data_IF_706334514598
#
_entry.id   IF_706334514598
#
_cell.length_a   1.000
_cell.length_b   1.000
_cell.length_c   1.000
_cell.angle_alpha   90.00
_cell.angle_beta   90.00
_cell.angle_gamma   90.00
#
_symmetry.space_group_name_H-M   'P 1'
#
loop_
_entity.id
_entity.type
_entity.pdbx_description
1 polymer ?
#
# COMPACT_ATOMS: atom_id res chain seq x y z
N UNK A 1 -3.75 -9.80 -1.39
CA UNK A 1 -3.05 -8.80 -2.40
C UNK A 1 -3.94 -8.41 -3.24
N UNK A 2 -3.84 -6.87 -3.61
CA UNK A 2 -4.39 -6.13 -4.60
C UNK A 2 -3.60 -5.63 -5.01
N UNK A 3 -4.07 -5.07 -6.46
CA UNK A 3 -3.49 -3.52 -6.91
C UNK A 3 -3.61 -2.35 -6.40
N UNK A 4 -3.32 -1.30 -6.09
CA UNK A 4 -3.03 -0.13 -5.36
C UNK A 4 -4.48 0.76 -6.34
N UNK A 5 -5.05 1.51 -5.37
CA UNK A 5 -6.06 2.19 -5.67
C UNK A 5 -5.73 3.12 -6.66
N UNK A 6 -7.09 3.01 -7.46
CA UNK A 6 -7.31 4.21 -8.67
C UNK A 6 -8.26 5.02 -8.20
N UNK A 7 -7.97 6.94 -7.94
CA UNK A 7 -9.02 7.56 -7.71
C UNK A 7 -9.55 8.21 -8.77
N UNK A 8 -9.50 7.93 -10.35
CA UNK A 8 -10.05 8.26 -11.59
C UNK A 8 -9.62 9.47 -11.50
N UNK A 9 -9.22 10.25 -10.87
CA UNK A 9 -9.08 12.17 -11.17
C UNK A 9 -8.09 12.26 -9.96
N UNK A 10 -6.56 11.90 -10.25
CA UNK A 10 -5.44 12.47 -9.08
C UNK A 10 -5.48 13.67 -8.85
N UNK A 11 -5.59 14.53 -9.66
CA UNK A 11 -5.57 16.43 -9.83
C UNK A 11 -6.37 16.67 -8.87
N UNK A 12 -7.51 16.15 -9.03
CA UNK A 12 -8.59 16.78 -7.89
C UNK A 12 -8.93 16.04 -6.84
N UNK A 13 -8.22 14.73 -7.10
CA UNK A 13 -9.07 14.05 -5.41
C UNK A 13 -7.72 13.50 -4.48
N UNK A 14 -6.15 13.82 -4.95
CA UNK A 14 -5.04 13.90 -4.38
C UNK A 14 -4.58 15.04 -4.51
N UNK A 15 -3.68 15.20 -3.11
CA UNK A 15 -3.44 16.37 -2.60
C UNK A 15 -2.03 16.39 -1.91
N UNK A 16 -1.36 17.20 -1.54
CA UNK A 16 0.21 17.29 -0.96
C UNK A 16 -0.72 17.75 0.83
N UNK A 17 -1.10 18.42 0.98
CA UNK A 17 -1.51 19.05 2.40
C UNK A 17 -2.92 18.33 2.75
N UNK A 18 -3.26 17.84 3.66
CA UNK A 18 -4.44 17.25 3.71
C UNK A 18 -5.44 18.05 3.82
N UNK A 19 -5.43 19.33 4.29
CA UNK A 19 -6.99 20.31 3.98
C UNK A 19 -7.17 20.96 3.14
N UNK A 20 -6.14 20.20 1.82
CA UNK A 20 -6.38 21.20 0.71
C UNK A 20 -7.45 21.08 -0.30
N UNK A 21 -7.77 19.78 -0.26
CA UNK A 21 -8.72 19.50 -1.12
C UNK A 21 -10.26 19.05 -0.38
N UNK A 22 -10.24 19.63 1.02
CA UNK A 22 -11.21 19.20 1.92
C UNK A 22 -12.71 19.59 1.19
N UNK A 23 -12.89 21.07 0.68
CA UNK A 23 -14.10 21.90 0.12
C UNK A 23 -14.41 20.67 -1.01
N UNK A 24 -13.21 20.19 -1.85
CA UNK A 24 -14.05 19.58 -2.71
C UNK A 24 -14.54 18.29 -2.39
N UNK A 25 -13.89 17.58 -1.55
CA UNK A 25 -14.58 16.29 -0.47
C UNK A 25 -16.32 17.16 -0.16
N UNK A 26 -16.52 17.98 0.98
CA UNK A 26 -17.38 18.58 1.16
C UNK A 26 -18.54 18.77 0.35
N UNK A 27 -18.13 19.27 -1.14
CA UNK A 27 -19.08 19.39 -1.91
C UNK A 27 -19.34 18.21 -2.44
N UNK A 28 -18.40 17.39 -2.60
CA UNK A 28 -19.44 15.85 -3.09
C UNK A 28 -20.24 15.01 -2.38
N UNK A 29 -20.07 15.61 -1.22
CA UNK A 29 -21.77 15.08 -0.20
C UNK A 29 -22.44 16.00 0.07
N UNK A 30 -22.28 17.25 0.10
CA UNK A 30 -23.38 18.02 0.05
C UNK A 30 -24.27 17.90 -1.11
N UNK A 31 -25.73 17.76 -0.62
CA UNK A 31 -27.14 17.55 -1.59
C UNK A 31 -27.32 18.69 -2.40
N UNK A 32 -26.92 19.58 -1.78
CA UNK A 32 -27.37 21.41 -2.64
C UNK A 32 -26.32 21.66 -3.78
N UNK A 33 -25.21 21.00 -3.67
CA UNK A 33 -24.52 21.01 -5.07
C UNK A 33 -24.93 20.44 -5.85
N UNK A 34 -24.86 20.94 -7.23
CA UNK A 34 -25.20 19.80 -8.42
C UNK A 34 -24.25 19.20 -8.81
N UNK A 35 -24.55 18.30 -9.83
CA UNK A 35 -23.41 17.36 -10.45
C UNK A 35 -22.91 18.91 -11.17
N UNK A 36 -23.54 19.06 -11.57
CA UNK A 36 -22.77 20.54 -12.71
C UNK A 36 -21.71 21.44 -12.28
N UNK A 37 -22.52 21.58 -10.72
CA UNK A 37 -21.32 22.64 -10.00
C UNK A 37 -20.40 21.78 -9.61
N UNK A 38 -20.01 20.41 -9.50
CA UNK A 38 -18.83 19.90 -9.32
C UNK A 38 -18.29 19.67 -11.15
N UNK A 39 -18.42 19.60 -11.75
CA UNK A 39 -18.08 19.05 -12.94
C UNK A 39 -17.02 21.18 -13.44
N UNK A 40 -18.24 22.24 -13.11
CA UNK A 40 -17.64 23.25 -13.53
C UNK A 40 -16.40 23.54 -12.68
N UNK A 41 -17.10 23.96 -11.09
CA UNK A 41 -16.44 24.73 -10.23
C UNK A 41 -15.11 23.89 -9.57
N UNK A 42 -14.54 22.07 -9.90
CA UNK A 42 -13.79 21.11 -9.50
C UNK A 42 -13.49 20.75 -10.47
N UNK A 43 -13.91 20.45 -11.78
CA UNK A 43 -13.19 20.20 -12.75
C UNK A 43 -13.57 18.71 -12.65
N UNK A 44 -14.35 18.10 -12.42
CA UNK A 44 -15.42 16.87 -11.90
C UNK A 44 -15.48 16.46 -12.90
N UNK A 45 -15.11 16.59 -14.11
CA UNK A 45 -15.76 15.83 -15.60
C UNK A 45 -15.73 14.77 -16.05
N UNK A 46 -16.91 13.76 -16.34
CA UNK A 46 -16.62 12.18 -16.56
C UNK A 46 -15.63 11.95 -17.13
N UNK A 47 -14.74 10.98 -17.30
CA UNK A 47 -13.82 10.27 -18.02
C UNK A 47 -14.59 9.13 -18.37
N UNK A 48 -13.95 8.15 -19.56
CA UNK A 48 -14.09 6.56 -19.33
C UNK A 48 -14.22 5.93 -19.06
N UNK A 49 -14.02 6.34 -17.51
CA UNK A 49 -13.06 5.41 -16.51
C UNK A 49 -14.45 5.52 -14.85
N UNK A 50 -14.63 6.79 -15.08
CA UNK A 50 -14.73 7.55 -13.63
C UNK A 50 -15.97 8.59 -14.08
N UNK A 51 -16.72 8.86 -13.31
CA UNK A 51 -18.28 9.82 -13.55
C UNK A 51 -18.69 9.73 -11.91
N UNK A 52 -19.02 11.68 -12.04
CA UNK A 52 -18.60 12.03 -10.64
C UNK A 52 -20.54 12.12 -10.32
N UNK A 53 -21.35 11.92 -11.30
CA UNK A 53 -22.87 11.68 -11.48
C UNK A 53 -23.22 10.02 -11.00
N UNK A 54 -22.67 9.07 -11.47
CA UNK A 54 -23.34 7.56 -10.70
C UNK A 54 -22.26 7.74 -9.26
N UNK A 55 -21.03 8.04 -9.42
CA UNK A 55 -20.75 8.03 -8.41
C UNK A 55 -21.54 8.40 -6.88
N UNK A 56 -21.82 9.53 -7.34
CA UNK A 56 -22.63 10.50 -6.20
C UNK A 56 -23.85 9.66 -5.98
N UNK A 57 -24.76 9.16 -6.78
CA UNK A 57 -25.76 8.82 -6.75
C UNK A 57 -25.46 7.19 -6.15
N UNK A 58 -24.35 6.35 -6.07
CA UNK A 58 -24.41 5.32 -4.94
C UNK A 58 -24.01 5.71 -4.05
N UNK A 59 -22.84 6.87 -3.86
CA UNK A 59 -23.30 7.69 -2.22
C UNK A 59 -24.51 7.81 -1.51
N UNK A 60 -25.09 8.51 -2.07
CA UNK A 60 -26.17 9.10 -1.58
C UNK A 60 -27.44 7.90 -1.14
N UNK A 61 -27.64 7.02 -2.51
CA UNK A 61 -28.41 5.90 -2.21
C UNK A 61 -27.95 4.88 -1.48
N UNK A 62 -26.21 4.85 -0.80
CA UNK A 62 -25.86 4.15 0.27
C UNK A 62 -26.24 5.44 1.84
N UNK A 63 -26.68 6.08 1.72
CA UNK A 63 -26.26 7.46 2.90
C UNK A 63 -25.17 7.69 3.43
N UNK A 64 -23.93 7.62 2.64
CA UNK A 64 -22.78 7.62 2.87
C UNK A 64 -22.68 9.42 3.14
N UNK A 65 -22.18 10.02 4.05
CA UNK A 65 -21.76 11.01 4.69
C UNK A 65 -20.38 11.63 4.92
N UNK A 66 -20.09 12.56 4.46
CA UNK A 66 -18.51 13.22 5.10
C UNK A 66 -18.10 13.45 6.32
N UNK A 67 -16.94 12.23 6.61
CA UNK A 67 -16.20 11.97 7.52
C UNK A 67 -14.93 12.25 7.39
N UNK A 68 -14.21 13.33 8.43
CA UNK A 68 -12.94 13.91 8.23
C UNK A 68 -11.97 12.69 8.10
N UNK A 69 -12.06 11.73 8.84
CA UNK A 69 -11.61 10.42 9.15
C UNK A 69 -10.98 9.22 8.18
N UNK A 70 -12.05 9.48 7.05
CA UNK A 70 -11.49 9.14 5.96
C UNK A 70 -10.78 10.32 4.69
N UNK A 71 -10.26 11.20 5.44
CA UNK A 71 -9.28 11.66 4.61
C UNK A 71 -7.47 11.38 5.49
N UNK A 72 -7.11 10.20 4.57
CA UNK A 72 -6.35 9.44 4.97
C UNK A 72 -4.44 9.39 3.79
N UNK A 73 -3.48 9.19 4.84
CA UNK A 73 -2.60 9.86 4.06
C UNK A 73 -2.50 8.31 2.73
N UNK A 74 -1.90 8.66 1.43
CA UNK A 74 -2.07 8.03 0.65
C UNK A 74 -0.43 8.18 0.03
N UNK A 75 0.03 6.39 -0.30
CA UNK A 75 1.44 6.59 -1.17
C UNK A 75 0.87 6.92 -2.15
N UNK A 76 1.36 7.70 -2.69
CA UNK A 76 1.47 8.49 -4.25
C UNK A 76 2.63 7.64 -4.79
N UNK A 77 3.24 8.25 -4.44
CA UNK A 77 4.88 7.64 -5.23
C UNK A 77 5.88 7.49 -4.53
N UNK A 78 7.07 6.02 -4.26
CA UNK A 78 7.92 6.19 -3.31
C UNK A 78 8.52 7.52 -3.17
N UNK A 79 8.42 7.56 -1.82
CA UNK A 79 8.97 8.92 -0.81
C UNK A 79 7.69 9.81 -1.07
N UNK A 80 7.10 10.08 -1.66
CA UNK A 80 5.87 11.31 -2.21
C UNK A 80 4.52 10.85 -1.40
N UNK A 81 4.19 11.05 0.14
CA UNK A 81 3.05 10.76 0.96
C UNK A 81 1.94 12.23 0.50
N UNK A 82 1.04 11.23 -0.12
CA UNK A 82 0.10 12.67 0.08
C UNK A 82 -1.33 12.19 0.56
N UNK A 83 -2.40 12.99 0.68
CA UNK A 83 -3.62 12.90 1.23
C UNK A 83 -5.17 12.96 0.32
N UNK A 84 -5.84 11.58 0.40
CA UNK A 84 -6.80 11.53 -0.64
C UNK A 84 -7.98 11.57 0.51
N UNK A 85 -9.43 11.50 -0.17
CA UNK A 85 -10.55 10.66 0.89
C UNK A 85 -10.92 9.45 0.24
N UNK A 86 -10.70 8.11 1.01
CA UNK A 86 -10.65 7.31 0.82
C UNK A 86 -11.97 6.80 0.54
N UNK A 87 -12.86 5.96 -0.02
CA UNK A 87 -14.22 5.75 -0.16
C UNK A 87 -14.65 5.36 -1.75
N UNK A 88 -15.65 4.82 -1.65
CA UNK A 88 -16.50 4.15 -2.96
C UNK A 88 -16.69 4.58 -4.01
N UNK A 89 -16.42 6.12 -3.94
CA UNK A 89 -16.65 7.19 -4.95
C UNK A 89 -15.09 7.37 -5.88
N UNK A 90 -14.39 6.77 -5.55
CA UNK A 90 -12.93 6.51 -6.01
C UNK A 90 -12.92 5.33 -7.32
N UNK A 91 -12.55 5.00 -8.20
CA UNK A 91 -12.62 4.67 -9.52
C UNK A 91 -12.37 2.86 -9.28
N UNK A 92 -11.65 3.18 -8.30
CA UNK A 92 -10.87 1.49 -7.44
C UNK A 92 -10.58 0.94 -6.34
N UNK A 93 -11.01 1.48 -5.42
CA UNK A 93 -10.55 1.85 -3.91
C UNK A 93 -10.33 0.34 -3.74
N UNK A 94 -10.33 -0.75 -4.11
CA UNK A 94 -9.97 -2.02 -3.23
C UNK A 94 -9.68 -1.90 -1.95
N UNK A 95 -10.95 -2.12 -1.57
CA UNK A 95 -11.22 -2.05 -0.25
C UNK A 95 -11.04 -3.13 0.63
N UNK A 96 -11.47 -4.48 -0.24
CA UNK A 96 -10.88 -5.70 0.69
C UNK A 96 -9.58 -5.83 1.08
N UNK A 97 -8.46 -5.38 0.60
CA UNK A 97 -7.41 -5.70 1.04
C UNK A 97 -6.72 -4.21 1.76
N UNK A 98 -7.42 -2.82 0.81
CA UNK A 98 -6.48 -1.50 1.16
C UNK A 98 -7.24 -0.94 2.55
N UNK A 99 -8.44 -1.56 3.35
CA UNK A 99 -8.91 -1.44 4.36
C UNK A 99 -7.87 -1.90 5.65
N UNK A 100 -6.84 -2.57 5.47
CA UNK A 100 -5.44 -3.06 6.11
C UNK A 100 -4.87 -2.27 6.65
N UNK A 101 -4.62 -1.05 5.71
CA UNK A 101 -3.78 -0.22 5.47
C UNK A 101 -4.24 1.23 6.53
N UNK A 102 -5.35 1.13 6.63
CA UNK A 102 -5.84 2.22 7.11
C UNK A 102 -6.14 1.92 8.87
N UNK A 103 -5.12 1.64 9.42
CA UNK A 103 -4.71 1.06 10.45
C UNK A 103 -2.73 1.16 10.38
N UNK A 104 -2.57 0.78 11.51
CA UNK A 104 -0.87 0.53 11.73
C UNK A 104 -0.64 -0.74 11.29
N UNK A 105 -0.06 -0.61 10.24
CA UNK A 105 0.45 -2.15 8.98
C UNK A 105 1.86 -1.80 8.42
N UNK A 106 2.23 -2.97 8.27
CA UNK A 106 3.26 -2.49 6.53
C UNK A 106 2.66 -3.24 5.54
N UNK A 107 3.09 -2.90 4.43
CA UNK A 107 2.80 -3.49 2.84
C UNK A 107 3.73 -3.53 2.67
N UNK A 108 4.31 -4.73 1.50
CA UNK A 108 5.36 -4.90 0.68
C UNK A 108 4.26 -4.44 -0.28
N UNK A 109 5.08 -3.89 -1.02
CA UNK A 109 4.47 -3.23 -3.03
C UNK A 109 5.21 -3.55 -3.52
N UNK A 110 4.91 -4.95 -4.98
CA UNK A 110 5.81 -5.05 -5.78
C UNK A 110 4.85 -5.27 -7.03
N UNK A 111 5.71 -5.60 -8.05
CA UNK A 111 5.18 -5.50 -9.24
C UNK A 111 5.43 -7.45 -9.73
N UNK A 112 3.86 -7.25 -10.66
CA UNK A 112 3.70 -9.05 -11.56
C UNK A 112 4.40 -9.04 -12.30
N UNK A 113 4.07 -8.07 -13.60
CA UNK A 113 5.01 -7.50 -14.79
C UNK A 113 5.61 -6.16 -14.43
N UNK A 114 6.90 -7.12 -15.73
CA UNK A 114 8.11 -6.03 -15.78
C UNK A 114 7.86 -5.04 -17.11
N UNK A 115 7.72 -4.13 -17.18
CA UNK A 115 7.96 -3.42 -18.80
C UNK A 115 9.37 -2.71 -19.12
N UNK A 116 10.08 -2.82 -18.16
CA UNK A 116 11.53 -2.68 -18.25
C UNK A 116 13.12 -3.48 -17.11
N UNK A 117 14.11 -4.34 -17.73
CA UNK A 117 14.67 -4.53 -16.84
C UNK A 117 15.52 -3.36 -16.13
N UNK A 118 16.19 -3.26 -15.22
CA UNK A 118 16.50 -4.66 -14.15
C UNK A 118 15.41 -4.06 -13.12
N UNK A 119 14.93 -5.31 -12.63
CA UNK A 119 14.02 -5.48 -11.37
C UNK A 119 14.47 -4.59 -9.51
N UNK A 120 13.39 -3.49 -10.09
CA UNK A 120 13.67 -2.44 -8.64
C UNK A 120 12.65 -2.15 -8.38
N UNK A 121 11.27 -3.55 -8.58
CA UNK A 121 10.29 -2.74 -8.64
C UNK A 121 9.29 -3.24 -6.56
N UNK A 122 10.48 -3.36 -5.93
CA UNK A 122 9.95 -3.56 -4.26
C UNK A 122 10.33 -2.30 -3.49
N UNK A 123 9.08 -2.15 -2.67
CA UNK A 123 9.14 -1.40 -1.82
C UNK A 123 7.93 -0.83 -0.71
N UNK A 124 8.61 -0.31 0.36
CA UNK A 124 7.26 -0.39 1.72
C UNK A 124 6.59 0.85 2.17
N UNK A 125 5.53 0.34 2.83
CA UNK A 125 4.51 1.54 3.14
C UNK A 125 3.67 1.10 4.37
N UNK A 126 3.04 2.19 4.99
CA UNK A 126 2.42 1.96 5.89
C UNK A 126 1.10 2.85 5.37
N UNK A 127 0.62 2.84 4.59
CA UNK A 127 -0.54 3.99 4.31
C UNK A 127 -1.24 3.28 2.93
N UNK A 128 -2.36 3.25 2.50
CA UNK A 128 -3.09 2.85 1.25
C UNK A 128 -2.41 3.60 0.05
N UNK A 129 -2.29 3.09 -1.50
CA UNK A 129 -1.32 3.72 -1.65
C UNK A 129 -1.92 3.40 -3.70
N UNK A 130 -0.95 4.43 -4.14
CA UNK A 130 -2.01 4.24 -5.46
C UNK A 130 -1.42 3.28 -6.32
N UNK A 131 -2.24 2.78 -7.49
CA UNK A 131 -1.89 1.58 -8.21
C UNK A 131 -0.63 1.51 -8.79
N UNK A 132 0.22 3.05 -9.22
CA UNK A 132 1.55 3.04 -10.01
C UNK A 132 2.52 3.80 -8.93
N UNK A 133 2.30 3.40 -7.67
CA UNK A 133 3.38 3.58 -6.55
C UNK A 133 4.89 3.41 -6.51
N UNK A 134 5.19 1.83 -7.22
CA UNK A 134 6.24 1.86 -7.45
C UNK A 134 6.71 1.76 -9.24
N UNK A 135 5.45 1.78 -9.90
CA UNK A 135 5.48 2.14 -11.57
C UNK A 135 6.50 2.95 -11.87
N UNK A 136 7.77 2.55 -12.43
CA UNK A 136 8.79 2.98 -13.20
C UNK A 136 8.26 3.59 -14.72
N UNK A 137 7.28 2.83 -15.89
CA UNK A 137 7.28 2.82 -16.83
C UNK A 137 5.40 2.33 -16.79
N UNK A 138 5.22 2.88 -18.13
CA UNK A 138 3.43 2.35 -18.29
C UNK A 138 3.32 1.00 -18.54
N UNK A 139 2.62 0.61 -18.17
CA UNK A 139 1.76 -0.66 -18.03
C UNK A 139 2.49 -2.15 -16.71
N UNK A 140 2.95 -1.10 -15.79
CA UNK A 140 3.50 -1.46 -14.42
C UNK A 140 2.15 -1.52 -13.82
N UNK A 141 2.31 -2.49 -12.18
CA UNK A 141 1.34 -1.57 -11.49
C UNK A 141 1.43 -2.38 -10.03
N UNK A 142 1.97 -1.49 -9.54
CA UNK A 142 1.59 -1.69 -7.76
C UNK A 142 0.92 -2.87 -6.87
N UNK A 143 1.51 -3.92 -6.69
CA UNK A 143 0.46 -4.78 -5.83
C UNK A 143 0.92 -4.96 -4.29
N UNK A 144 -0.12 -4.51 -3.58
CA UNK A 144 0.10 -4.96 -2.13
C UNK A 144 -0.55 -5.66 -0.97
N UNK A 145 1.35 -5.37 -0.53
CA UNK A 145 0.55 -7.22 0.45
C UNK A 145 0.58 -6.65 1.56
N UNK A 146 -0.58 -6.38 2.55
CA UNK A 146 -0.20 -5.99 3.82
C UNK A 146 0.23 -7.35 4.79
N UNK A 147 1.23 -6.87 5.60
CA UNK A 147 1.43 -7.70 6.68
C UNK A 147 0.51 -8.35 7.35
N UNK A 148 -0.62 -7.57 7.69
CA UNK A 148 -1.52 -7.89 8.91
C UNK A 148 -3.23 -7.63 8.12
N UNK A 149 -3.78 -8.73 8.34
CA UNK A 149 -5.28 -8.40 7.86
C UNK A 149 -6.12 -8.09 9.45
N UNK A 150 -6.74 -7.51 9.21
CA UNK A 150 -7.73 -6.29 10.58
C UNK A 150 -8.82 -7.19 10.05
N UNK A 151 -9.54 -8.77 10.44
CA UNK A 151 -11.16 -9.31 10.28
C UNK A 151 -12.10 -8.39 11.33
N UNK A 152 -12.93 -7.95 10.16
CA UNK A 152 -14.06 -7.61 10.97
C UNK A 152 -14.87 -8.36 11.80
N UNK A 153 -15.72 -8.19 12.73
CA UNK A 153 -16.37 -8.86 13.64
C UNK A 153 -17.26 -10.31 12.90
N UNK A 154 -17.46 -9.75 11.93
CA UNK A 154 -17.73 -11.82 11.57
C UNK A 154 -17.27 -12.23 10.93
N UNK A 155 -15.92 -12.03 9.98
CA UNK A 155 -14.85 -12.55 9.59
C UNK A 155 -14.18 -13.31 10.74
N UNK A 156 -14.05 -12.28 11.78
CA UNK A 156 -13.13 -13.11 13.26
C UNK A 156 -14.07 -14.35 13.52
N UNK A 157 -14.94 -14.67 13.39
CA UNK A 157 -16.05 -15.79 13.40
C UNK A 157 -15.82 -17.10 12.68
N UNK A 158 -15.63 -16.59 11.45
CA UNK A 158 -14.96 -17.72 10.32
C UNK A 158 -14.02 -18.00 10.61
N UNK A 159 -12.65 -17.39 11.54
CA UNK A 159 -11.53 -17.61 11.68
C UNK A 159 -11.81 -18.14 13.07
N UNK A 160 -11.63 -19.56 13.46
CA UNK A 160 -11.44 -20.32 14.72
C UNK A 160 -11.55 -19.69 15.44
N UNK A 161 -12.31 -19.98 17.06
CA UNK A 161 -12.81 -19.32 18.27
C UNK A 161 -11.29 -18.23 19.19
N UNK A 162 -10.01 -18.98 18.97
CA UNK A 162 -8.62 -18.75 18.99
C UNK A 162 -8.21 -17.37 18.84
N UNK A 163 -8.37 -16.74 17.44
CA UNK A 163 -8.83 -15.76 16.91
C UNK A 163 -9.19 -14.45 17.27
N UNK A 164 -10.39 -14.23 18.15
CA UNK A 164 -10.93 -13.90 18.92
C UNK A 164 -10.31 -13.03 19.65
N UNK A 165 -9.26 -12.76 19.99
CA UNK A 165 -8.35 -12.04 21.24
C UNK A 165 -7.67 -11.62 19.86
N UNK A 166 -7.40 -11.88 19.35
CA UNK A 166 -6.18 -10.99 18.29
C UNK A 166 -6.61 -9.54 17.42
N UNK A 167 -5.97 -8.71 17.60
CA UNK A 167 -6.75 -7.31 17.02
C UNK A 167 -6.59 -7.58 15.54
N UNK A 168 -5.33 -8.34 15.05
CA UNK A 168 -4.89 -8.39 13.67
C UNK A 168 -4.52 -9.97 13.32
N UNK A 169 -4.65 -10.49 12.56
CA UNK A 169 -3.75 -11.88 11.81
C UNK A 169 -2.91 -11.51 11.09
N UNK A 170 -1.90 -12.00 10.86
CA UNK A 170 -0.60 -12.18 10.34
C UNK A 170 -1.50 -12.55 8.12
N UNK A 171 -0.68 -11.86 7.48
CA UNK A 171 -1.32 -12.28 6.28
C UNK A 171 -0.25 -13.33 5.77
N UNK A 172 0.02 -15.09 6.09
CA UNK A 172 0.70 -15.56 5.67
C UNK A 172 0.02 -16.54 5.98
N UNK A 173 0.06 -18.05 4.96
CA UNK A 173 -0.28 -19.47 5.10
C UNK A 173 -0.22 -19.62 5.51
N UNK A 174 -0.17 -20.81 6.45
CA UNK A 174 0.04 -21.69 7.73
C UNK A 174 1.15 -22.67 6.85
N UNK A 175 0.95 -22.99 5.83
CA UNK A 175 1.69 -23.77 5.08
C UNK A 175 3.01 -23.18 4.98
N UNK A 176 3.19 -22.08 4.68
CA UNK A 176 4.49 -21.48 4.15
C UNK A 176 5.06 -20.91 6.01
N UNK A 177 4.36 -20.64 6.82
CA UNK A 177 4.91 -20.89 7.99
C UNK A 177 5.08 -22.30 9.25
N UNK A 178 4.87 -23.07 8.46
CA UNK A 178 5.08 -24.11 8.68
C UNK A 178 6.38 -24.61 7.88
N UNK A 179 6.60 -24.31 6.66
CA UNK A 179 8.08 -24.34 5.88
C UNK A 179 9.33 -23.69 6.58
N UNK A 180 8.22 -21.79 7.01
CA UNK A 180 9.66 -21.71 7.92
C UNK A 180 10.34 -21.94 8.82
N UNK A 181 9.29 -22.69 9.80
CA UNK A 181 9.91 -23.20 10.72
C UNK A 181 10.36 -24.30 10.74
N UNK A 182 10.09 -25.33 9.88
CA UNK A 182 10.89 -26.45 9.56
C UNK A 182 11.99 -25.98 8.89
N UNK A 183 12.41 -25.06 7.73
CA UNK A 183 13.63 -24.95 7.95
C UNK A 183 14.41 -23.84 8.90
N UNK A 184 13.89 -23.26 9.55
CA UNK A 184 14.79 -22.12 10.93
C UNK A 184 14.77 -23.55 12.01
N UNK A 185 14.39 -24.49 12.25
CA UNK A 185 13.84 -25.13 13.56
C UNK A 185 13.08 -23.98 15.05
N UNK A 186 12.49 -23.07 14.23
CA UNK A 186 11.98 -22.24 15.22
C UNK A 186 11.04 -21.44 14.62
N UNK A 187 10.06 -20.46 14.99
CA UNK A 187 8.62 -19.98 14.50
C UNK A 187 9.21 -18.05 15.10
N UNK A 188 9.97 -17.84 13.82
CA UNK A 188 10.14 -16.06 13.60
C UNK A 188 8.45 -14.96 13.98
N UNK A 189 8.69 -13.80 14.30
CA UNK A 189 7.59 -12.92 14.38
C UNK A 189 7.23 -12.54 12.67
N UNK A 190 6.06 -12.71 12.36
CA UNK A 190 5.59 -11.91 11.03
C UNK A 190 6.72 -11.10 10.47
N UNK A 191 6.99 -9.62 11.15
CA UNK A 191 7.93 -8.94 10.54
C UNK A 191 9.31 -9.04 10.36
N UNK A 192 9.53 -10.03 11.17
CA UNK A 192 11.27 -11.06 11.08
C UNK A 192 11.47 -11.40 9.87
N UNK A 193 9.95 -12.29 9.57
CA UNK A 193 9.53 -12.63 7.65
C UNK A 193 9.63 -11.68 6.66
N UNK A 194 8.75 -10.81 6.97
CA UNK A 194 8.87 -9.39 6.62
C UNK A 194 10.02 -8.84 6.40
N UNK A 195 10.93 -8.34 6.90
CA UNK A 195 12.17 -8.22 6.63
C UNK A 195 13.01 -9.04 5.65
N UNK A 196 13.00 -10.33 6.16
CA UNK A 196 13.78 -11.08 5.72
C UNK A 196 13.82 -11.37 3.89
N UNK A 197 11.96 -10.97 3.70
CA UNK A 197 11.61 -11.07 2.07
C UNK A 197 11.77 -9.94 1.68
N UNK A 198 11.80 -8.69 2.04
CA UNK A 198 12.75 -7.56 1.94
C UNK A 198 13.75 -7.09 1.61
N UNK A 199 15.13 -7.91 2.50
CA UNK A 199 16.26 -8.07 1.82
C UNK A 199 16.54 -8.53 0.93
N UNK A 200 15.73 -9.59 0.54
CA UNK A 200 15.94 -10.61 -0.64
C UNK A 200 15.74 -9.93 -1.25
N UNK A 201 14.79 -9.39 -1.79
CA UNK A 201 14.36 -8.48 -2.95
C UNK A 201 14.91 -7.34 -3.23
N UNK A 202 16.08 -7.26 -2.10
CA UNK A 202 17.00 -5.56 -2.50
C UNK A 202 18.29 -6.81 -2.83
N UNK A 203 18.68 -7.80 -2.83
CA UNK A 203 19.92 -8.31 -3.15
C UNK A 203 20.05 -8.75 -4.48
N UNK A 204 21.47 -8.35 -4.57
CA UNK A 204 21.86 -7.96 -6.46
C UNK A 204 22.13 -9.75 -6.96
N UNK A 205 22.02 -10.16 -5.69
CA UNK A 205 22.82 -11.71 -6.32
C UNK A 205 21.14 -12.33 -7.05
N UNK A 206 20.30 -12.58 -6.59
CA UNK A 206 19.01 -12.61 -6.32
C UNK A 206 18.21 -11.86 -7.65
N UNK A 207 18.44 -11.20 -7.56
CA UNK A 207 17.29 -10.07 -8.98
C UNK A 207 18.50 -10.71 -9.77
N UNK A 208 19.88 -11.15 -10.34
CA UNK A 208 20.42 -11.42 -10.92
C UNK A 208 19.99 -12.84 -11.52
N UNK A 209 20.08 -13.55 -10.60
CA UNK A 209 19.93 -15.00 -10.52
C UNK A 209 18.41 -15.19 -11.09
N UNK A 210 17.78 -14.49 -10.85
CA UNK A 210 16.11 -14.90 -10.94
C UNK A 210 15.54 -13.78 -12.12
N UNK A 211 16.74 -12.65 -12.92
CA UNK A 211 16.04 -12.20 -13.97
C UNK A 211 14.93 -12.29 -14.75
N UNK A 212 15.07 -13.29 -15.12
CA UNK A 212 13.64 -14.10 -16.29
C UNK A 212 12.94 -14.14 -15.71
N UNK A 213 12.57 -14.28 -14.42
CA UNK A 213 11.36 -15.18 -13.64
C UNK A 213 10.51 -13.75 -13.11
N UNK A 214 11.61 -12.88 -12.61
CA UNK A 214 11.12 -11.48 -12.12
C UNK A 214 10.30 -10.17 -13.30
N UNK A 215 10.25 -10.65 -14.63
CA UNK A 215 9.56 -10.08 -15.78
C UNK A 215 8.43 -10.60 -16.14
N UNK A 216 7.96 -11.94 -15.26
CA UNK A 216 6.71 -12.40 -16.34
C UNK A 216 5.70 -12.71 -15.13
N UNK A 217 6.40 -12.72 -13.85
CA UNK A 217 5.50 -13.08 -12.77
C UNK A 217 5.70 -12.37 -10.95
N UNK A 218 5.12 -12.54 -10.13
CA UNK A 218 5.47 -12.12 -8.96
C UNK A 218 6.81 -12.73 -8.26
N UNK A 219 7.37 -11.95 -7.78
CA UNK A 219 8.49 -12.46 -6.99
C UNK A 219 8.39 -13.83 -5.99
N UNK A 220 9.53 -14.79 -6.15
CA UNK A 220 9.59 -16.21 -5.71
C UNK A 220 10.59 -15.98 -4.64
N UNK A 221 10.28 -15.87 -3.37
CA UNK A 221 11.38 -15.57 -2.31
C UNK A 221 12.04 -17.04 -1.81
N UNK A 222 13.30 -17.65 -2.15
CA UNK A 222 13.52 -18.90 -1.32
C UNK A 222 13.43 -18.55 0.46
N UNK A 223 13.06 -19.83 0.89
CA UNK A 223 13.17 -19.52 1.97
C UNK A 223 14.82 -20.01 2.94
N UNK A 224 14.50 -19.37 4.09
CA UNK A 224 16.11 -19.10 4.57
C UNK A 224 16.93 -20.45 4.82
N UNK A 225 17.60 -20.50 4.84
CA UNK A 225 19.03 -21.86 4.35
C UNK A 225 19.41 -22.00 6.00
N UNK A 226 19.21 -21.21 6.70
CA UNK A 226 19.78 -21.64 8.44
C UNK A 226 19.68 -20.15 9.02
N UNK A 227 19.54 -20.61 10.31
CA UNK A 227 19.00 -19.08 11.09
C UNK A 227 19.76 -18.24 11.29
N UNK A 228 21.48 -18.40 10.89
CA UNK A 228 22.27 -17.36 11.38
C UNK A 228 22.02 -16.53 9.69
N UNK A 229 21.63 -16.68 8.85
CA UNK A 229 21.79 -16.05 7.49
C UNK A 229 20.05 -15.37 7.59
N UNK A 230 19.18 -16.18 8.05
CA UNK A 230 17.92 -15.28 8.34
C UNK A 230 18.15 -13.98 8.91
N UNK A 231 18.92 -14.23 10.17
CA UNK A 231 18.97 -13.24 11.07
C UNK A 231 19.59 -12.29 10.67
N UNK A 232 20.57 -12.18 9.84
CA UNK A 232 21.67 -11.05 9.50
C UNK A 232 20.73 -10.53 7.91
N UNK A 233 19.83 -11.23 7.52
CA UNK A 233 19.01 -10.77 6.13
C UNK A 233 17.74 -10.07 7.06
N UNK A 234 17.35 -10.47 8.48
CA UNK A 234 16.20 -10.12 8.61
C UNK A 234 16.82 -8.17 8.58
N UNK A 235 17.45 -8.60 9.68
CA UNK A 235 18.06 -6.86 10.54
C UNK A 235 18.46 -6.34 9.14
N UNK A 236 19.01 -6.70 8.15
CA UNK A 236 19.27 -5.37 6.87
C UNK A 236 17.84 -5.40 6.48
N UNK A 237 17.03 -6.19 6.05
CA UNK A 237 16.13 -5.93 5.99
C UNK A 237 14.97 -4.63 7.25
N UNK A 238 15.14 -5.54 7.70
CA UNK A 238 14.79 -4.21 9.12
C UNK A 238 15.57 -2.53 8.82
N UNK A 239 16.56 -2.58 8.46
CA UNK A 239 16.98 -1.19 8.36
C UNK A 239 16.55 -0.83 6.98
N UNK A 240 16.46 -1.70 5.92
CA UNK A 240 15.93 -0.84 4.72
C UNK A 240 14.38 -0.31 4.97
N UNK A 241 13.88 -1.26 5.44
CA UNK A 241 13.08 -0.42 5.74
C UNK A 241 12.51 0.52 6.53
N UNK A 242 13.31 0.69 7.74
CA UNK A 242 13.47 1.79 8.60
C UNK A 242 13.72 3.25 7.65
N UNK A 243 14.75 3.01 6.69
CA UNK A 243 15.21 4.02 5.88
C UNK A 243 14.29 4.43 5.07
N UNK A 244 13.51 3.64 4.09
CA UNK A 244 12.14 3.94 3.46
C UNK A 244 10.71 4.33 3.69
N UNK A 245 10.93 4.29 4.96
CA UNK A 245 10.09 5.05 5.88
C UNK A 245 10.39 5.93 6.60
N UNK A 246 11.50 6.26 6.78
CA UNK A 246 12.04 7.78 7.41
C UNK A 246 12.51 7.51 8.21
N UNK A 247 12.44 6.21 9.39
CA UNK A 247 11.69 5.85 10.84
C UNK A 247 13.69 5.86 11.28
N UNK A 248 14.47 5.47 10.45
CA UNK A 248 15.88 4.88 11.09
C UNK A 248 16.41 6.39 11.55
N UNK A 249 17.18 5.95 12.98
CA UNK A 249 17.75 7.27 13.50
C UNK A 249 18.88 7.62 13.00
N UNK A 250 19.42 6.71 11.98
CA UNK A 250 20.87 7.23 10.94
C UNK A 250 20.52 8.55 10.56
N UNK A 251 19.17 8.57 10.35
CA UNK A 251 19.01 10.10 9.29
C UNK A 251 18.70 10.95 9.66
N UNK A 252 19.14 11.02 11.34
CA UNK A 252 19.26 12.26 11.98
C UNK A 252 20.86 12.73 12.09
N UNK A 253 21.50 11.93 11.31
CA UNK A 253 23.17 12.14 11.72
C UNK A 253 23.74 12.54 9.93
N UNK A 254 23.28 12.65 9.16
CA UNK A 254 23.42 12.90 8.07
C UNK A 254 23.95 13.85 7.68
N UNK A 255 25.17 14.46 7.18
CA UNK A 255 25.38 16.19 6.61
C UNK A 255 24.75 16.12 4.97
N UNK A 256 24.05 15.34 4.59
CA UNK A 256 23.07 15.39 3.64
C UNK A 256 21.93 16.43 3.31
N UNK A 257 21.88 17.87 3.24
CA UNK A 257 21.06 18.35 3.51
C UNK A 257 20.22 18.77 1.75
N UNK A 258 18.74 19.14 1.95
CA UNK A 258 18.83 19.94 0.40
C UNK A 258 19.00 20.83 0.65
N UNK A 259 20.00 21.36 -0.81
CA UNK A 259 20.97 22.45 -1.33
C UNK A 259 19.55 23.93 -0.83
N UNK A 260 18.67 24.17 -1.10
CA UNK A 260 17.57 24.82 -0.74
C UNK A 260 16.23 24.03 -0.34
N UNK A 261 15.59 25.10 0.82
CA UNK A 261 14.05 24.61 1.51
C UNK A 261 13.26 25.32 0.91
N UNK A 262 12.22 23.90 -0.36
CA UNK A 262 10.97 25.01 -0.69
C UNK A 262 10.72 24.88 -1.97
N UNK A 263 11.53 24.54 -2.70
CA UNK A 263 11.13 24.10 -3.98
C UNK A 263 10.64 23.08 -4.30
#
# INVERSE_FOLDING_TARGET
WSSGVETGKDDRLVSFAREEKVKVFLNIFDPKITTRDLEVYHDLRPTRGWNIRTRRQELFRKGETFSRRNIVSYAYRPFDIRFTYYCEFLRRPHEEIMKHLEKDNLALVTSRLLSAPPFSHAFVTQSIGDRCYISIKTKETGYFFPLYLYPNQNEAQLFNNKILKAQHIPNFTSEFLQAVKGSLGLEPTPEKIFYYIYAVLYSPTYRKRYEEFLKIDFPRVPLPSNIEAFKELSNLGKELVELHLFKASTLDKTDVSFPKGGS
#
